data_IF_899862440623
#
_entry.id   IF_899862440623
#
_cell.length_a   1.000
_cell.length_b   1.000
_cell.length_c   1.000
_cell.angle_alpha   90.00
_cell.angle_beta   90.00
_cell.angle_gamma   90.00
#
_symmetry.space_group_name_H-M   'P 1'
#
loop_
_entity.id
_entity.type
_entity.pdbx_description
1 polymer ?
#
# COMPACT_ATOMS: atom_id res chain seq x y z
N UNK A 1 -2.39 -9.44 31.86
CA UNK A 1 -0.45 -9.95 31.87
C UNK A 1 -0.66 -10.51 30.74
N UNK A 2 -1.49 -10.73 29.69
CA UNK A 2 -1.08 -10.96 28.19
C UNK A 2 -0.35 -10.47 27.00
N UNK A 3 -1.39 -8.94 27.44
CA UNK A 3 -1.02 -8.01 26.10
C UNK A 3 0.58 -7.29 26.46
N UNK A 4 1.37 -7.41 27.10
CA UNK A 4 2.94 -7.09 26.85
C UNK A 4 3.61 -8.54 26.26
N UNK A 5 3.27 -9.70 26.26
CA UNK A 5 3.87 -10.38 25.38
C UNK A 5 3.71 -10.32 23.97
N UNK A 6 2.17 -10.07 23.22
CA UNK A 6 1.87 -9.91 22.33
C UNK A 6 2.80 -8.57 21.80
N UNK A 7 2.46 -7.74 22.22
CA UNK A 7 3.49 -6.47 21.59
C UNK A 7 4.95 -6.52 21.76
N UNK A 8 5.39 -7.20 22.67
CA UNK A 8 6.99 -7.40 22.54
C UNK A 8 7.44 -8.22 21.23
N UNK A 9 6.46 -9.46 20.76
CA UNK A 9 6.61 -10.27 19.86
C UNK A 9 6.29 -9.40 18.59
N UNK A 10 5.85 -8.65 18.37
CA UNK A 10 5.48 -8.05 17.02
C UNK A 10 6.84 -6.31 16.98
N UNK A 11 7.23 -6.05 18.51
CA UNK A 11 8.16 -5.18 18.15
C UNK A 11 9.52 -5.70 17.71
N UNK A 12 10.02 -7.06 18.45
CA UNK A 12 10.95 -7.85 17.62
C UNK A 12 10.82 -8.91 16.41
N UNK A 13 9.91 -8.23 16.01
CA UNK A 13 9.13 -9.07 14.39
C UNK A 13 9.28 -10.72 14.31
N UNK A 14 8.79 -10.95 15.66
CA UNK A 14 8.70 -12.90 16.01
C UNK A 14 7.58 -12.96 15.62
N UNK A 15 6.10 -12.05 15.04
CA UNK A 15 5.03 -12.48 14.65
C UNK A 15 4.97 -11.54 13.65
N UNK A 16 4.69 -12.03 12.17
CA UNK A 16 4.47 -11.11 10.97
C UNK A 16 2.65 -11.37 10.77
N UNK A 17 2.05 -10.29 10.58
CA UNK A 17 0.46 -9.87 10.39
C UNK A 17 0.27 -9.04 9.02
N UNK A 18 -0.44 -10.10 8.47
CA UNK A 18 -0.86 -9.19 6.94
C UNK A 18 -2.65 -9.00 6.87
N UNK A 19 -3.11 -7.94 6.21
CA UNK A 19 -4.41 -7.44 6.17
C UNK A 19 -5.06 -8.21 4.98
N UNK A 20 -6.28 -8.76 5.39
CA UNK A 20 -7.27 -9.26 4.64
C UNK A 20 -8.77 -8.65 4.66
N UNK A 21 -8.22 -7.60 3.40
CA UNK A 21 -9.64 -6.41 3.42
C UNK A 21 -10.40 -6.65 2.24
N UNK A 22 -9.27 -6.36 1.02
CA UNK A 22 -9.97 -6.62 -0.12
C UNK A 22 -10.63 -7.88 -1.02
N UNK A 23 -11.31 -8.02 -1.80
CA UNK A 23 -11.91 -9.47 -2.37
C UNK A 23 -12.21 -9.45 -4.07
N UNK A 24 -11.79 -10.47 -4.56
CA UNK A 24 -11.69 -10.30 -6.15
C UNK A 24 -13.10 -8.84 -6.84
N UNK A 25 -14.75 -9.62 -5.62
CA UNK A 25 -15.56 -8.22 -5.83
C UNK A 25 -16.06 -7.24 -5.16
N UNK A 26 -14.79 -6.86 -4.18
CA UNK A 26 -14.89 -5.90 -3.31
C UNK A 26 -13.89 -5.45 -2.81
N UNK A 27 -13.67 -4.14 -3.50
CA UNK A 27 -12.34 -3.46 -3.56
C UNK A 27 -12.90 -2.07 -2.72
N UNK A 28 -12.82 -0.71 -3.70
CA UNK A 28 -13.37 0.40 -3.49
C UNK A 28 -14.99 0.05 -2.69
N UNK A 29 -15.73 -0.46 -2.71
CA UNK A 29 -16.80 -1.52 -2.05
C UNK A 29 -16.58 -2.11 -1.40
N UNK A 30 -15.48 -1.97 -0.30
CA UNK A 30 -15.19 -2.93 1.03
C UNK A 30 -16.26 -3.62 1.89
N UNK A 31 -17.12 -2.65 1.74
CA UNK A 31 -18.42 -3.13 2.74
C UNK A 31 -19.41 -3.79 1.85
N UNK A 32 -19.40 -4.42 0.39
CA UNK A 32 -19.91 -5.79 0.13
C UNK A 32 -18.81 -7.07 0.22
N UNK A 33 -18.20 -6.51 1.12
CA UNK A 33 -16.75 -8.52 0.94
C UNK A 33 -18.22 -9.36 1.88
N UNK A 34 -17.53 -10.27 0.93
CA UNK A 34 -18.71 -11.66 0.91
C UNK A 34 -17.75 -13.32 2.28
N UNK A 35 -16.34 -13.13 2.33
CA UNK A 35 -16.00 -14.03 2.77
C UNK A 35 -16.71 -14.19 4.15
N UNK A 36 -17.16 -15.55 4.40
CA UNK A 36 -17.85 -15.56 5.12
C UNK A 36 -17.45 -16.33 7.07
N UNK A 37 -17.72 -15.53 8.17
CA UNK A 37 -17.64 -16.51 9.30
C UNK A 37 -18.47 -17.31 10.27
N UNK A 38 -18.64 -18.30 10.66
CA UNK A 38 -19.80 -18.90 10.77
C UNK A 38 -19.52 -19.34 12.54
N UNK A 39 -20.23 -19.03 13.45
CA UNK A 39 -19.75 -19.62 14.90
C UNK A 39 -20.21 -20.80 14.40
N UNK A 40 -19.08 -21.58 15.28
CA UNK A 40 -19.23 -23.43 15.73
C UNK A 40 -18.80 -23.44 16.93
N UNK A 41 -19.14 -23.70 18.18
CA UNK A 41 -18.55 -23.91 19.02
C UNK A 41 -17.99 -22.48 19.61
N UNK A 42 -16.64 -22.86 19.84
CA UNK A 42 -15.58 -21.98 20.45
C UNK A 42 -14.71 -21.23 19.23
N UNK A 43 -15.44 -21.19 18.13
CA UNK A 43 -14.75 -20.84 17.30
C UNK A 43 -15.58 -20.48 16.07
N UNK A 44 -15.17 -19.73 15.12
CA UNK A 44 -15.54 -19.04 13.69
C UNK A 44 -15.04 -20.21 12.29
N UNK A 45 -15.77 -20.60 11.82
CA UNK A 45 -15.41 -21.44 10.14
C UNK A 45 -15.50 -20.05 9.39
N UNK A 46 -14.11 -20.09 8.83
CA UNK A 46 -14.17 -18.67 7.27
C UNK A 46 -14.18 -19.57 6.70
N UNK A 47 -14.63 -19.43 5.57
CA UNK A 47 -15.08 -19.56 4.10
C UNK A 47 -14.99 -18.82 3.14
N UNK A 48 -14.07 -18.27 2.14
CA UNK A 48 -14.27 -16.93 1.36
C UNK A 48 -12.53 -16.82 0.71
N UNK A 49 -12.43 -15.82 0.24
CA UNK A 49 -11.43 -15.60 -0.75
C UNK A 49 -10.67 -13.65 -0.47
N UNK A 50 -9.48 -13.68 -0.03
CA UNK A 50 -9.08 -12.14 0.12
C UNK A 50 -7.97 -12.20 -1.06
N UNK A 51 -7.63 -10.65 -1.44
CA UNK A 51 -6.81 -10.36 -2.62
C UNK A 51 -6.14 -8.94 -2.60
N UNK A 52 -4.90 -9.08 -2.54
CA UNK A 52 -3.81 -8.39 -2.39
C UNK A 52 -3.16 -7.89 -0.98
N UNK A 53 -3.31 -9.29 -0.53
CA UNK A 53 -3.20 -9.92 0.53
C UNK A 53 -1.33 -9.54 0.59
N UNK A 54 -0.83 -8.21 1.53
CA UNK A 54 0.49 -7.93 1.49
C UNK A 54 1.35 -8.75 2.17
N UNK A 55 2.16 -9.53 1.27
CA UNK A 55 3.56 -11.08 1.96
C UNK A 55 2.28 -12.10 2.50
N UNK A 56 0.98 -12.35 2.19
CA UNK A 56 0.60 -12.97 2.71
C UNK A 56 0.94 -14.43 2.95
N UNK A 57 2.05 -14.71 2.02
CA UNK A 57 2.96 -16.06 2.25
C UNK A 57 4.25 -15.91 3.02
N UNK A 58 3.77 -15.38 3.76
CA UNK A 58 5.69 -14.95 5.03
C UNK A 58 4.61 -14.78 6.17
N UNK A 59 3.33 -14.11 5.74
CA UNK A 59 2.93 -13.72 7.32
C UNK A 59 2.51 -15.32 8.23
N UNK A 60 2.76 -15.19 9.56
CA UNK A 60 2.30 -16.20 10.70
C UNK A 60 0.78 -15.64 10.96
N UNK A 61 0.14 -14.73 10.96
CA UNK A 61 -1.64 -14.43 11.42
C UNK A 61 -2.09 -12.88 9.78
N UNK A 62 -3.22 -13.27 9.72
CA UNK A 62 -4.35 -12.14 9.39
C UNK A 62 -4.89 -11.67 10.19
N UNK A 63 -5.45 -10.56 9.99
CA UNK A 63 -6.10 -9.44 10.57
C UNK A 63 -7.29 -9.24 9.46
N UNK A 64 -8.55 -9.83 9.57
CA UNK A 64 -9.60 -10.24 8.71
C UNK A 64 -11.03 -9.61 8.76
N UNK A 65 -11.42 -8.99 7.84
CA UNK A 65 -12.48 -8.28 7.53
C UNK A 65 -13.56 -10.06 7.09
N UNK A 66 -14.42 -9.93 7.88
CA UNK A 66 -15.57 -11.38 7.47
C UNK A 66 -16.84 -11.03 7.70
N UNK A 67 -17.78 -11.62 7.01
CA UNK A 67 -19.14 -11.44 7.04
C UNK A 67 -19.74 -12.72 8.39
N UNK A 68 -20.35 -12.08 8.89
CA UNK A 68 -20.99 -12.81 10.10
C UNK A 68 -22.05 -12.02 10.50
N UNK A 69 -22.91 -11.37 9.94
CA UNK A 69 -24.48 -10.74 9.53
C UNK A 69 -24.83 -10.66 8.18
N UNK A 70 -26.43 -10.22 8.36
CA UNK A 70 -26.72 -9.57 7.09
C UNK A 70 -25.93 -8.63 6.11
N UNK A 71 -26.53 -8.91 4.94
CA UNK A 71 -25.91 -7.62 3.71
C UNK A 71 -26.55 -6.47 3.60
N UNK A 72 -27.45 -6.38 4.17
CA UNK A 72 -28.06 -5.18 4.23
C UNK A 72 -29.00 -5.04 5.91
N UNK A 73 -28.31 -3.69 6.84
CA UNK A 73 -27.20 -2.79 6.02
C UNK A 73 -25.94 -3.49 5.81
N UNK A 74 -24.96 -3.25 4.54
CA UNK A 74 -23.74 -3.37 4.32
C UNK A 74 -22.78 -3.33 5.68
N UNK A 75 -22.93 -2.10 6.44
CA UNK A 75 -21.68 -2.30 7.37
C UNK A 75 -21.62 -3.05 8.56
N UNK A 76 -23.22 -3.40 8.72
CA UNK A 76 -23.92 -4.10 10.39
C UNK A 76 -23.32 -5.44 10.04
N UNK A 77 -22.71 -6.02 9.47
CA UNK A 77 -22.90 -7.66 8.99
C UNK A 77 -21.26 -8.12 9.22
N UNK A 78 -20.38 -6.95 9.42
CA UNK A 78 -19.24 -7.03 9.59
C UNK A 78 -18.46 -7.25 10.78
N UNK A 79 -17.27 -8.27 11.06
CA UNK A 79 -16.96 -8.64 11.85
C UNK A 79 -15.51 -8.41 11.18
N UNK A 80 -14.08 -8.31 12.77
CA UNK A 80 -13.12 -8.09 12.32
C UNK A 80 -12.26 -9.51 13.53
N UNK A 81 -11.73 -10.38 12.49
CA UNK A 81 -10.99 -11.66 13.36
C UNK A 81 -9.47 -11.93 13.41
N UNK A 82 -9.09 -12.09 14.41
CA UNK A 82 -7.50 -12.49 13.62
C UNK A 82 -7.09 -14.03 13.43
N UNK A 83 -6.69 -14.43 12.72
CA UNK A 83 -6.94 -15.68 11.87
C UNK A 83 -4.89 -16.10 12.11
N UNK A 84 -4.77 -17.52 12.39
CA UNK A 84 -3.68 -18.13 12.13
C UNK A 84 -3.51 -18.33 10.85
N UNK A 85 -2.49 -18.04 9.80
CA UNK A 85 -2.07 -18.38 8.33
C UNK A 85 -1.45 -19.94 8.36
N UNK A 86 -0.64 -20.17 9.60
CA UNK A 86 -0.56 -22.02 9.28
C UNK A 86 -1.53 -22.53 10.12
N UNK A 87 -2.45 -22.66 8.92
CA UNK A 87 -3.40 -24.20 9.59
C UNK A 87 -3.98 -25.12 8.12
N UNK A 88 -4.62 -25.62 8.62
CA UNK A 88 -5.48 -26.55 7.53
C UNK A 88 -6.59 -25.64 6.41
N UNK A 89 -6.82 -25.28 5.56
CA UNK A 89 -7.68 -24.25 4.93
C UNK A 89 -7.30 -23.45 4.92
N UNK A 90 -6.37 -22.88 4.99
CA UNK A 90 -5.60 -21.45 4.56
C UNK A 90 -4.38 -21.72 3.37
N UNK A 91 -5.06 -21.62 2.58
CA UNK A 91 -3.76 -21.21 1.27
C UNK A 91 -3.57 -19.80 0.59
N UNK A 92 -2.36 -20.10 0.38
CA UNK A 92 -1.86 -18.30 -0.50
C UNK A 92 -1.16 -18.69 -2.09
N UNK A 93 -1.57 -17.41 -2.91
CA UNK A 93 -1.16 -17.54 -4.23
C UNK A 93 -0.75 -16.08 -4.48
N UNK A 94 0.36 -16.30 -4.62
CA UNK A 94 1.50 -14.92 -5.20
C UNK A 94 0.84 -13.87 -6.77
N UNK A 95 0.77 -12.91 -6.21
CA UNK A 95 0.70 -12.11 -7.42
C UNK A 95 1.42 -11.80 -8.13
N UNK A 96 1.93 -12.12 -9.58
CA UNK A 96 3.03 -11.59 -10.18
C UNK A 96 2.51 -10.06 -10.70
N UNK A 97 3.05 -9.06 -10.17
CA UNK A 97 3.22 -7.32 -10.66
C UNK A 97 3.52 -7.37 -12.31
N UNK A 98 2.89 -6.63 -12.81
CA UNK A 98 3.48 -5.87 -14.26
C UNK A 98 4.94 -5.51 -13.94
N UNK A 99 5.75 -5.10 -13.01
CA UNK A 99 6.79 -4.72 -12.33
C UNK A 99 7.55 -5.90 -12.04
N UNK A 100 7.31 -7.62 -11.97
CA UNK A 100 8.25 -8.45 -12.13
C UNK A 100 8.16 -9.02 -10.68
N UNK A 101 7.83 -8.38 -9.68
CA UNK A 101 7.31 -8.27 -8.12
C UNK A 101 6.11 -9.18 -8.01
N UNK A 102 6.56 -10.13 -7.29
CA UNK A 102 4.88 -10.57 -5.81
C UNK A 102 4.63 -10.29 -4.59
N UNK A 103 4.58 -8.79 -4.23
CA UNK A 103 4.46 -8.36 -2.78
C UNK A 103 3.01 -8.66 -2.69
N UNK A 104 2.03 -9.23 -3.77
CA UNK A 104 0.72 -9.54 -2.85
C UNK A 104 0.48 -11.13 -3.05
N UNK A 105 -0.77 -11.32 -2.55
CA UNK A 105 -0.68 -12.91 -2.70
C UNK A 105 -2.77 -12.37 -3.03
N UNK A 106 -3.14 -13.60 -3.50
CA UNK A 106 -4.70 -14.17 -3.18
C UNK A 106 -4.46 -15.09 -1.85
N UNK A 107 -5.62 -14.47 -0.82
CA UNK A 107 -5.67 -15.69 0.36
C UNK A 107 -6.94 -16.14 0.14
N UNK A 108 -6.88 -17.86 0.16
CA UNK A 108 -8.03 -18.21 0.41
C UNK A 108 -8.25 -19.11 1.85
N UNK A 109 -9.72 -19.02 2.46
CA UNK A 109 -9.99 -20.05 3.39
C UNK A 109 -10.96 -20.89 2.73
N UNK A 110 -10.72 -22.06 3.72
CA UNK A 110 -11.62 -23.47 3.44
C UNK A 110 -12.25 -23.95 4.73
N UNK A 111 -12.77 -23.71 4.91
CA UNK A 111 -12.91 -24.59 6.71
C UNK A 111 -11.79 -23.62 7.32
N UNK A 112 -11.35 -22.75 7.23
CA UNK A 112 -10.29 -22.21 8.24
C UNK A 112 -10.97 -21.61 9.59
N UNK A 113 -10.20 -21.93 10.85
CA UNK A 113 -10.43 -21.52 12.18
C UNK A 113 -10.03 -20.49 12.49
N UNK A 114 -10.89 -19.43 13.10
CA UNK A 114 -10.43 -18.59 14.18
C UNK A 114 -11.02 -18.69 15.37
N UNK A 115 -10.60 -18.81 16.76
CA UNK A 115 -11.12 -18.63 17.93
C UNK A 115 -12.06 -17.79 18.39
N UNK A 116 -12.87 -17.95 18.74
CA UNK A 116 -14.07 -16.83 19.54
C UNK A 116 -13.39 -15.51 20.05
N UNK A 117 -12.30 -15.75 21.15
CA UNK A 117 -11.68 -14.82 21.40
C UNK A 117 -11.08 -13.82 20.67
N UNK A 118 -10.47 -14.27 19.50
CA UNK A 118 -9.67 -13.52 18.72
C UNK A 118 -11.07 -12.46 17.65
N UNK A 119 -11.90 -12.99 18.13
CA UNK A 119 -12.66 -11.52 17.53
C UNK A 119 -12.48 -10.12 18.12
N UNK A 120 -12.47 -9.54 17.15
CA UNK A 120 -11.99 -7.63 17.93
C UNK A 120 -13.24 -6.98 17.82
N UNK A 121 -13.11 -5.64 18.90
CA UNK A 121 -14.29 -4.94 18.98
C UNK A 121 -15.93 -5.58 19.25
N UNK A 122 -16.04 -6.96 19.07
CA UNK A 122 -17.49 -7.62 19.27
C UNK A 122 -17.80 -7.78 17.91
N UNK A 123 -19.05 -8.54 18.18
CA UNK A 123 -19.72 -9.33 17.11
C UNK A 123 -20.42 -8.36 16.43
N UNK A 124 -20.42 -8.23 14.64
CA UNK A 124 -20.84 -7.27 13.55
C UNK A 124 -20.37 -5.76 13.95
N UNK A 125 -19.47 -5.35 14.73
CA UNK A 125 -18.79 -4.37 15.14
C UNK A 125 -17.71 -4.28 13.93
N UNK A 126 -16.87 -4.90 13.67
CA UNK A 126 -15.58 -4.95 12.64
C UNK A 126 -15.40 -3.62 12.05
N UNK A 127 -16.55 -2.92 10.99
CA UNK A 127 -16.25 -1.99 10.47
C UNK A 127 -16.27 -0.60 10.94
N UNK A 128 -15.96 -0.54 12.67
CA UNK A 128 -16.02 0.60 13.21
C UNK A 128 -13.67 0.30 13.44
N UNK A 129 -13.90 -0.80 13.41
CA UNK A 129 -12.70 -1.72 13.97
C UNK A 129 -11.57 -1.00 12.43
N UNK A 130 -12.08 -1.22 11.32
CA UNK A 130 -11.75 -1.08 9.88
C UNK A 130 -11.44 0.26 9.96
N UNK A 131 -12.62 1.24 9.92
CA UNK A 131 -12.18 2.74 9.42
C UNK A 131 -11.13 3.46 10.44
N UNK A 132 -10.97 2.74 11.59
CA UNK A 132 -9.53 3.16 12.64
C UNK A 132 -8.62 2.95 11.69
N UNK A 133 -8.33 1.51 11.17
CA UNK A 133 -6.96 1.20 10.72
C UNK A 133 -7.34 1.83 9.12
N UNK A 134 -7.77 2.10 8.56
CA UNK A 134 -8.01 2.87 7.20
C UNK A 134 -7.25 4.43 7.36
N UNK A 135 -7.52 4.76 8.29
CA UNK A 135 -7.47 6.34 9.03
C UNK A 135 -5.78 6.21 8.92
N UNK A 136 -5.10 5.38 9.40
CA UNK A 136 -3.72 5.55 10.10
C UNK A 136 -3.43 4.93 8.79
N UNK A 137 -3.77 3.87 8.07
CA UNK A 137 -2.86 3.69 6.45
C UNK A 137 -2.78 4.74 5.24
N UNK A 138 -3.89 5.57 5.29
CA UNK A 138 -4.04 6.63 4.55
C UNK A 138 -2.67 7.53 4.86
N UNK A 139 -2.50 7.59 6.40
CA UNK A 139 -1.40 8.83 6.83
C UNK A 139 -0.16 8.41 6.91
N UNK A 140 -0.07 6.62 6.83
CA UNK A 140 1.26 6.11 6.63
C UNK A 140 1.43 5.76 5.02
N UNK A 141 0.56 5.54 3.73
CA UNK A 141 0.69 6.06 2.37
C UNK A 141 1.14 7.24 2.12
N UNK A 142 0.57 7.78 2.57
CA UNK A 142 0.99 9.48 2.51
C UNK A 142 2.51 9.59 2.93
N UNK A 143 2.78 9.04 3.47
CA UNK A 143 4.52 9.37 4.52
C UNK A 143 5.41 8.72 3.40
N UNK A 144 5.15 7.57 3.14
CA UNK A 144 5.23 6.68 1.91
C UNK A 144 5.82 7.05 0.44
N UNK A 145 4.84 8.11 0.25
CA UNK A 145 4.62 8.58 -0.98
C UNK A 145 5.65 9.69 -0.99
N UNK A 146 5.68 10.15 -0.14
CA UNK A 146 6.92 11.57 0.49
C UNK A 146 7.99 11.00 0.05
N UNK A 147 8.72 9.88 0.82
CA UNK A 147 9.82 9.08 0.57
C UNK A 147 10.09 8.19 -0.19
N UNK A 148 9.73 7.96 -1.54
CA UNK A 148 9.59 7.07 -2.46
C UNK A 148 10.14 5.57 -1.83
N UNK A 149 9.22 4.98 -1.03
CA UNK A 149 9.71 3.78 -0.82
C UNK A 149 8.17 3.16 -0.23
N UNK A 150 7.51 2.18 -0.38
CA UNK A 150 6.47 1.04 -0.39
C UNK A 150 6.52 0.02 -0.59
N UNK A 151 7.17 -0.80 -0.97
CA UNK A 151 7.05 -2.50 -1.00
C UNK A 151 8.53 -2.71 -1.09
N UNK A 152 9.49 -2.71 -0.34
CA UNK A 152 11.13 -3.10 -0.52
C UNK A 152 11.50 -2.93 -1.66
N UNK A 153 10.58 -1.97 -2.43
CA UNK A 153 11.58 -2.01 -3.71
C UNK A 153 13.38 -0.88 -3.59
N UNK A 154 14.71 -1.46 -4.10
CA UNK A 154 15.62 -0.94 -3.92
C UNK A 154 15.44 0.30 -4.26
N UNK A 155 15.40 1.50 -3.42
CA UNK A 155 15.78 2.98 -3.62
C UNK A 155 16.47 3.17 -4.94
N UNK A 156 15.48 3.77 -6.00
CA UNK A 156 16.53 4.79 -6.87
C UNK A 156 17.49 5.71 -5.88
N UNK A 157 18.83 4.85 -6.09
CA UNK A 157 19.49 5.54 -5.49
C UNK A 157 19.91 6.73 -6.20
N UNK A 158 19.84 7.21 -6.89
CA UNK A 158 19.67 8.31 -7.98
C UNK A 158 18.62 9.71 -8.16
N UNK A 159 18.36 10.98 -7.69
CA UNK A 159 17.28 12.16 -7.72
C UNK A 159 16.75 12.20 -9.05
N UNK A 160 16.23 12.59 -9.43
CA UNK A 160 15.33 12.96 -10.84
C UNK A 160 16.86 14.05 -11.54
N UNK A 161 16.76 14.74 -10.73
CA UNK A 161 17.52 15.72 -11.42
C UNK A 161 19.19 15.10 -11.75
N UNK A 162 19.69 14.34 -11.10
CA UNK A 162 20.96 13.52 -10.94
C UNK A 162 20.68 12.53 -12.21
N UNK A 163 19.32 12.06 -12.76
CA UNK A 163 18.69 11.16 -13.79
C UNK A 163 18.82 11.91 -14.84
N UNK A 164 18.12 13.04 -14.98
CA UNK A 164 18.24 14.58 -15.97
C UNK A 164 19.53 14.81 -16.19
N UNK A 165 20.77 14.42 -15.39
CA UNK A 165 21.93 15.10 -16.04
C UNK A 165 22.73 14.50 -16.30
N UNK A 166 22.45 13.13 -15.65
CA UNK A 166 23.07 12.02 -16.37
C UNK A 166 23.23 11.17 -17.91
N UNK A 167 21.62 11.35 -18.27
CA UNK A 167 21.17 11.09 -19.48
C UNK A 167 20.46 12.24 -20.86
N UNK A 168 20.35 13.32 -19.93
CA UNK A 168 19.98 14.78 -21.11
C UNK A 168 21.03 15.50 -21.42
N UNK A 169 22.17 15.33 -20.42
CA UNK A 169 23.80 16.26 -20.64
C UNK A 169 23.29 17.41 -19.66
N UNK A 170 24.69 17.68 -19.09
CA UNK A 170 24.90 19.36 -18.53
C UNK A 170 25.53 20.14 -19.29
N UNK A 171 24.98 21.62 -18.95
CA UNK A 171 25.98 22.97 -19.59
C UNK A 171 27.14 22.66 -18.98
N UNK A 172 27.41 23.91 -18.80
CA UNK A 172 28.95 24.68 -18.50
C UNK A 172 28.71 25.33 -17.05
N UNK A 173 27.16 25.37 -16.66
CA UNK A 173 26.95 25.53 -15.44
C UNK A 173 26.37 24.19 -14.67
N UNK A 174 27.04 23.29 -14.87
CA UNK A 174 26.20 21.83 -14.46
C UNK A 174 24.95 21.94 -14.28
N UNK A 175 24.04 22.16 -15.48
CA UNK A 175 22.50 22.49 -14.99
C UNK A 175 22.35 21.06 -16.28
N UNK A 176 20.98 20.87 -16.45
CA UNK A 176 20.92 19.69 -17.57
C UNK A 176 19.92 21.20 -18.77
N UNK A 177 20.89 20.34 -19.60
CA UNK A 177 21.29 20.85 -21.01
C UNK A 177 20.17 21.42 -21.57
N UNK A 178 19.28 20.82 -21.78
CA UNK A 178 17.90 20.66 -22.12
C UNK A 178 17.19 21.63 -21.77
N UNK A 179 17.02 22.98 -21.64
CA UNK A 179 15.81 23.96 -21.01
C UNK A 179 14.56 23.45 -20.55
N UNK A 180 13.66 22.81 -22.25
CA UNK A 180 12.66 22.90 -21.54
C UNK A 180 12.27 21.27 -20.50
N UNK A 181 13.38 20.30 -20.86
CA UNK A 181 13.57 19.68 -19.60
C UNK A 181 13.68 19.87 -18.13
N UNK A 182 14.91 20.66 -18.29
CA UNK A 182 14.69 21.28 -16.98
C UNK A 182 14.32 22.06 -16.29
N UNK A 183 13.39 22.74 -17.15
CA UNK A 183 12.08 23.51 -16.38
C UNK A 183 10.89 22.51 -16.17
N UNK A 184 10.74 20.81 -16.59
CA UNK A 184 9.83 19.92 -16.01
C UNK A 184 10.57 19.60 -14.93
N UNK A 185 11.38 19.41 -14.58
CA UNK A 185 12.22 18.84 -13.70
C UNK A 185 11.63 20.50 -12.16
N UNK A 186 12.46 21.11 -12.51
CA UNK A 186 12.12 22.23 -11.79
C UNK A 186 10.67 22.49 -11.33
N UNK A 187 10.10 22.28 -11.99
CA UNK A 187 8.33 22.60 -11.32
C UNK A 187 8.39 21.20 -10.42
N UNK A 188 8.79 20.17 -10.71
CA UNK A 188 8.09 19.09 -10.30
C UNK A 188 9.23 19.36 -8.95
N UNK A 189 10.34 19.86 -8.61
CA UNK A 189 11.01 19.81 -7.26
C UNK A 189 10.47 21.44 -6.48
N UNK A 190 9.93 22.19 -7.19
CA UNK A 190 9.48 23.27 -6.48
C UNK A 190 7.46 22.80 -6.08
N UNK A 191 6.84 21.92 -6.79
CA UNK A 191 5.76 21.07 -6.11
C UNK A 191 6.49 20.13 -5.06
N UNK A 192 7.68 19.35 -4.85
CA UNK A 192 7.67 18.31 -3.80
C UNK A 192 8.08 18.93 -3.21
N UNK A 193 8.94 20.55 -2.63
CA UNK A 193 8.51 21.36 -1.61
C UNK A 193 7.24 22.00 -0.98
N UNK A 194 6.56 22.40 -2.17
CA UNK A 194 5.24 22.86 -1.46
C UNK A 194 4.54 21.61 -0.53
N UNK A 195 4.28 20.39 -0.90
CA UNK A 195 4.03 19.16 -0.74
C UNK A 195 4.39 19.10 0.32
N UNK A 196 6.21 19.00 0.29
CA UNK A 196 6.42 18.47 1.88
C UNK A 196 6.18 19.54 3.24
N UNK A 197 6.11 20.65 2.54
CA UNK A 197 5.59 21.69 3.86
C UNK A 197 4.50 21.33 3.66
N UNK A 198 3.46 21.08 2.97
CA UNK A 198 2.00 20.70 3.39
C UNK A 198 1.64 19.55 4.48
N UNK A 199 2.43 18.62 3.97
CA UNK A 199 2.46 17.09 5.03
C UNK A 199 3.49 17.79 6.33
N UNK A 200 4.27 18.28 6.53
CA UNK A 200 4.34 19.23 8.14
C UNK A 200 3.51 20.09 8.64
N UNK A 201 3.00 21.07 7.91
CA UNK A 201 1.27 21.34 8.55
C UNK A 201 0.27 20.32 8.66
N UNK A 202 0.37 19.33 8.24
CA UNK A 202 -0.93 18.28 8.49
C UNK A 202 -0.25 17.58 9.56
N UNK A 203 0.76 17.45 9.78
CA UNK A 203 1.56 16.88 10.74
C UNK A 203 1.28 17.37 12.12
N UNK A 204 1.73 18.78 12.11
CA UNK A 204 1.60 19.98 13.51
C UNK A 204 0.26 19.96 13.58
N UNK A 205 -0.92 19.57 12.61
CA UNK A 205 -2.18 20.02 12.99
C UNK A 205 -2.90 18.83 13.97
N UNK A 206 -2.61 17.30 13.33
CA UNK A 206 -2.79 16.01 13.57
C UNK A 206 -1.90 16.09 15.28
N UNK A 207 -1.22 16.65 15.50
CA UNK A 207 -0.38 16.88 17.35
C UNK A 207 -1.37 17.15 17.79
N UNK A 208 -2.12 18.68 17.39
CA UNK A 208 -3.06 19.32 18.21
C UNK A 208 -4.25 18.24 18.28
N UNK A 209 -4.57 17.68 18.04
CA UNK A 209 -5.97 16.46 17.59
C UNK A 209 -7.00 17.06 16.87
N UNK A 210 -6.57 17.92 16.44
CA UNK A 210 -7.09 18.36 14.97
C UNK A 210 -7.35 17.66 13.76
N UNK A 211 -8.11 16.61 13.01
CA UNK A 211 -7.63 16.31 11.66
C UNK A 211 -7.52 17.28 10.66
N UNK A 212 -6.30 17.35 9.92
CA UNK A 212 -6.13 17.78 8.87
C UNK A 212 -7.21 17.28 7.88
N UNK A 213 -8.29 18.11 6.80
CA UNK A 213 -8.78 17.99 5.55
C UNK A 213 -7.67 17.69 4.71
N UNK A 214 -6.50 18.27 4.74
CA UNK A 214 -5.37 18.58 3.88
C UNK A 214 -4.70 16.90 3.90
N UNK A 215 -5.10 15.86 4.94
CA UNK A 215 -4.57 14.38 4.42
C UNK A 215 -5.29 13.96 3.75
N UNK A 216 -6.26 14.10 3.17
CA UNK A 216 -7.11 13.69 2.28
C UNK A 216 -6.36 13.52 0.85
N UNK A 217 -6.20 15.00 0.74
CA UNK A 217 -5.60 15.66 -0.62
C UNK A 217 -4.27 14.53 -0.79
N UNK A 218 -3.29 14.51 0.37
CA UNK A 218 -1.97 14.18 0.72
C UNK A 218 -2.00 12.64 -0.15
N UNK A 219 -2.83 11.76 -0.25
CA UNK A 219 -2.87 10.65 -1.01
C UNK A 219 -2.91 10.67 -2.25
N UNK A 220 -3.63 11.72 -2.24
CA UNK A 220 -4.33 12.25 -4.13
C UNK A 220 -2.70 12.82 -5.16
N UNK A 221 -2.21 13.25 -4.17
CA UNK A 221 -1.63 14.54 -4.83
C UNK A 221 0.00 14.04 -4.76
N UNK A 222 0.01 13.33 -3.44
CA UNK A 222 0.99 12.35 -3.51
C UNK A 222 1.65 11.05 -4.73
N UNK A 223 0.43 10.39 -4.80
CA UNK A 223 0.72 9.49 -5.81
C UNK A 223 0.62 9.98 -7.40
N UNK A 224 0.12 10.83 -7.58
CA UNK A 224 0.10 11.82 -8.88
C UNK A 224 1.36 12.15 -8.83
N UNK A 225 2.02 12.88 -8.23
CA UNK A 225 3.45 13.30 -7.98
C UNK A 225 4.52 12.60 -8.82
N UNK A 226 4.44 11.52 -7.95
CA UNK A 226 5.49 10.61 -7.55
C UNK A 226 5.44 9.63 -9.04
N UNK A 227 3.96 9.30 -9.29
CA UNK A 227 4.17 8.71 -10.94
C UNK A 227 4.65 9.85 -12.02
N UNK A 228 4.47 10.65 -12.02
CA UNK A 228 5.18 11.95 -12.68
C UNK A 228 6.79 12.26 -12.68
N UNK A 229 7.23 11.64 -11.54
CA UNK A 229 8.40 11.98 -11.01
C UNK A 229 8.88 10.63 -11.66
N UNK A 230 8.51 9.58 -12.30
CA UNK A 230 9.25 8.48 -12.35
C UNK A 230 8.96 8.31 -14.31
N UNK A 231 7.76 9.21 -14.51
CA UNK A 231 7.82 9.60 -15.99
C UNK A 231 8.62 10.64 -16.64
N UNK A 232 9.13 11.43 -15.69
CA UNK A 232 10.13 12.40 -16.13
C UNK A 232 11.25 11.48 -16.23
N UNK A 233 12.01 10.81 -15.07
CA UNK A 233 13.13 9.94 -15.15
C UNK A 233 13.34 9.11 -16.59
N UNK A 234 11.70 8.48 -17.06
CA UNK A 234 11.98 7.82 -18.15
C UNK A 234 12.03 8.43 -19.65
N UNK A 235 11.83 10.14 -19.54
CA UNK A 235 12.00 11.00 -20.51
C UNK A 235 13.31 11.39 -20.97
N UNK A 236 14.00 11.31 -19.57
CA UNK A 236 15.54 11.91 -19.80
C UNK A 236 16.65 10.47 -20.08
N UNK A 237 15.90 9.31 -19.60
CA UNK A 237 16.70 8.23 -20.08
C UNK A 237 16.58 7.61 -21.76
N UNK A 238 15.36 8.08 -22.22
CA UNK A 238 14.99 7.99 -23.95
C UNK A 238 14.90 6.60 -24.18
N UNK A 239 15.83 5.73 -25.01
CA UNK A 239 16.04 4.37 -25.21
C UNK A 239 16.47 3.52 -24.20
N UNK A 240 17.34 4.28 -23.46
CA UNK A 240 17.26 3.15 -21.74
C UNK A 240 16.27 2.99 -20.74
N UNK A 241 15.20 3.55 -21.06
CA UNK A 241 13.72 3.51 -20.23
C UNK A 241 13.50 2.00 -20.86
N UNK A 242 13.73 1.43 -22.25
CA UNK A 242 13.31 0.41 -22.80
C UNK A 242 13.29 -0.89 -22.15
N UNK A 243 14.53 -1.07 -21.03
CA UNK A 243 14.98 -1.67 -20.67
C UNK A 243 14.18 -2.98 -19.78
N UNK A 244 13.81 -3.91 -19.98
CA UNK A 244 13.13 -4.89 -18.49
C UNK A 244 14.34 -5.84 -17.92
N UNK A 245 15.08 -6.67 -19.11
CA UNK A 245 15.74 -7.50 -18.36
C UNK A 245 16.83 -7.32 -20.06
N UNK A 246 18.31 -7.92 -19.53
CA UNK A 246 19.30 -8.21 -20.01
C UNK A 246 20.62 -7.11 -19.93
N UNK A 247 21.62 -7.82 -21.01
CA UNK A 247 23.20 -7.29 -20.54
C UNK A 247 23.56 -5.98 -20.99
N UNK A 248 22.42 -5.10 -22.11
CA UNK A 248 22.17 -3.70 -22.33
C UNK A 248 22.00 -2.86 -21.84
N UNK A 249 21.59 -2.73 -20.38
CA UNK A 249 20.63 -2.46 -19.25
C UNK A 249 21.43 -2.45 -18.29
N UNK A 250 21.85 -1.14 -17.35
CA UNK A 250 21.97 -0.85 -15.76
C UNK A 250 21.17 -1.29 -15.17
N UNK A 251 21.67 -2.16 -14.19
CA UNK A 251 20.76 -2.16 -12.86
C UNK A 251 19.76 -1.39 -12.09
N UNK A 252 20.09 0.02 -12.65
CA UNK A 252 19.31 1.38 -11.80
C UNK A 252 18.45 1.58 -13.31
N UNK A 253 18.28 1.69 -14.46
CA UNK A 253 17.81 1.34 -15.60
C UNK A 253 16.48 0.37 -15.89
N UNK A 254 17.09 -1.09 -15.26
CA UNK A 254 16.04 -1.54 -15.11
C UNK A 254 15.06 -1.74 -14.04
N UNK A 255 15.52 -0.90 -12.94
CA UNK A 255 15.03 -0.68 -11.72
C UNK A 255 14.11 0.33 -11.40
N UNK A 256 14.13 1.14 -12.16
CA UNK A 256 13.33 2.82 -12.76
C UNK A 256 12.19 2.48 -13.93
N UNK A 257 12.35 1.68 -14.92
CA UNK A 257 11.72 1.04 -15.43
C UNK A 257 10.41 0.33 -14.72
N UNK A 258 11.16 -1.21 -13.64
CA UNK A 258 9.94 -1.55 -13.40
C UNK A 258 9.46 -0.78 -11.91
N UNK A 259 10.08 0.20 -11.38
CA UNK A 259 9.51 1.26 -10.69
C UNK A 259 8.25 2.10 -11.07
N UNK A 260 8.55 2.13 -12.32
CA UNK A 260 7.38 3.19 -13.02
C UNK A 260 6.02 2.73 -13.08
N UNK A 261 6.24 1.12 -13.74
CA UNK A 261 5.61 -0.01 -14.18
C UNK A 261 4.20 0.49 -12.52
N UNK A 262 4.97 0.02 -11.65
CA UNK A 262 4.44 0.14 -10.08
C UNK A 262 3.74 1.31 -9.69
N UNK A 263 4.59 2.41 -10.36
CA UNK A 263 3.85 3.54 -9.46
C UNK A 263 2.30 3.56 -10.21
N UNK A 264 2.14 2.48 -11.31
CA UNK A 264 0.85 2.87 -11.62
C UNK A 264 -0.30 2.34 -10.83
N UNK A 265 -0.15 1.43 -9.84
CA UNK A 265 -1.17 1.10 -9.01
C UNK A 265 -1.11 2.04 -7.78
N UNK A 266 -0.13 3.26 -7.45
CA UNK A 266 -0.46 3.81 -6.22
C UNK A 266 -1.47 5.01 -6.21
N UNK A 267 -2.35 4.92 -7.50
CA UNK A 267 -3.41 5.79 -7.79
C UNK A 267 -4.77 5.14 -7.44
N UNK A 268 -4.38 3.56 -7.12
CA UNK A 268 -5.44 2.62 -6.60
C UNK A 268 -5.50 2.75 -5.54
N UNK A 269 -4.24 2.10 -5.30
CA UNK A 269 -4.20 0.76 -3.67
C UNK A 269 -4.89 2.20 -2.79
N UNK A 270 -5.21 1.47 -1.28
CA UNK A 270 -5.64 2.42 -0.38
C UNK A 270 -6.41 3.60 -0.66
N UNK A 271 -7.00 3.24 -1.16
CA UNK A 271 -8.49 4.04 -1.70
C UNK A 271 -8.16 4.49 -3.00
N UNK A 272 -8.51 4.30 -4.45
CA UNK A 272 -8.52 5.40 -5.81
C UNK A 272 -8.32 6.58 -5.76
N UNK A 273 -8.35 7.57 -6.19
CA UNK A 273 -8.26 9.13 -7.10
C UNK A 273 -9.30 9.36 -6.65
N UNK A 274 -10.53 8.61 -7.34
CA UNK A 274 -12.01 9.11 -7.22
C UNK A 274 -12.76 8.86 -5.73
N UNK A 275 -12.25 7.68 -4.83
CA UNK A 275 -12.26 7.65 -3.70
C UNK A 275 -12.07 9.13 -2.90
N UNK A 276 -10.86 9.64 -3.11
CA UNK A 276 -9.58 10.84 -2.21
C UNK A 276 -10.87 11.86 -2.46
N UNK A 277 -11.19 12.06 -3.61
CA UNK A 277 -11.47 13.25 -4.25
C UNK A 277 -13.50 13.31 -3.21
#
# INVERSE_FOLDING_TARGET
>A
LTTSSAASDVYKRQIWWCQGYSEPGSGSDLASLSTKAVEEGDQYIVNGQKVWTSNADKADKIFCLVRTGPQEPKHEGISFLLIDMDQPGVTTRPIKLISGKSPFCETFFDDAKAPQKDLVGGLNKGWTVAKRLLEHERTMISAMGLTGGGDGSEKTKSGLAEIGKKYAGTDSDQKISDKAFRKKVTLHDLNSRAFGLTMQRVGEETKVGSPSPAAAMAKYYGTEHNKLRYELMLEAMGTSALGWEGEGFSMEELAITRDWLRTKANSIEGGTSEVQL
#
